data_IF_110870211507
#
_entry.id   IF_110870211507
#
_cell.length_a   1.000
_cell.length_b   1.000
_cell.length_c   1.000
_cell.angle_alpha   90.00
_cell.angle_beta   90.00
_cell.angle_gamma   90.00
#
_symmetry.space_group_name_H-M   'P 1'
#
loop_
_entity.id
_entity.type
_entity.pdbx_description
1 polymer ?
#
# COMPACT_ATOMS: atom_id res chain seq x y z
N UNK A 1 -11.79 -4.46 17.80
CA UNK A 1 -11.03 -4.01 16.22
C UNK A 1 -9.83 -5.08 16.63
N UNK A 2 -9.86 -5.76 15.69
CA UNK A 2 -8.31 -6.67 15.19
C UNK A 2 -7.30 -5.60 15.80
N UNK A 3 -6.34 -5.81 16.06
CA UNK A 3 -5.25 -5.19 16.31
C UNK A 3 -4.16 -6.15 15.06
N UNK A 4 -4.62 -4.55 13.74
CA UNK A 4 -3.50 -5.11 12.93
C UNK A 4 -2.18 -4.80 13.30
N UNK A 5 -1.14 -5.81 12.46
CA UNK A 5 0.45 -5.75 12.61
C UNK A 5 0.90 -5.56 11.28
N UNK A 6 2.33 -5.29 10.80
CA UNK A 6 2.70 -4.94 9.79
C UNK A 6 4.17 -5.91 10.01
N UNK A 7 4.39 -6.50 9.15
CA UNK A 7 5.02 -7.67 8.44
C UNK A 7 5.71 -7.93 7.72
N UNK A 8 7.22 -7.92 7.68
CA UNK A 8 7.99 -7.95 6.71
C UNK A 8 7.79 -9.43 5.04
N UNK A 9 8.11 -9.49 4.47
CA UNK A 9 8.05 -10.39 3.26
C UNK A 9 8.90 -11.65 3.97
N UNK A 10 8.34 -13.13 3.38
CA UNK A 10 9.43 -13.86 3.75
C UNK A 10 8.79 -14.99 3.00
N UNK A 11 9.67 -16.15 2.80
CA UNK A 11 9.21 -17.35 1.74
C UNK A 11 8.29 -17.71 2.61
N UNK A 12 7.78 -17.97 3.67
CA UNK A 12 6.71 -18.73 4.21
C UNK A 12 5.57 -17.92 3.84
N UNK A 13 5.14 -16.81 3.58
CA UNK A 13 4.20 -15.77 3.19
C UNK A 13 3.59 -16.23 1.75
N UNK A 14 4.65 -16.57 0.57
CA UNK A 14 4.60 -16.84 -0.77
C UNK A 14 2.65 -17.34 -0.81
N UNK A 15 2.23 -18.51 -0.35
CA UNK A 15 1.04 -19.14 -0.25
C UNK A 15 -0.15 -17.82 -0.01
N UNK A 16 0.29 -17.16 0.92
CA UNK A 16 -1.00 -15.85 1.23
C UNK A 16 -0.86 -15.17 0.29
N UNK A 17 0.29 -14.70 -0.05
CA UNK A 17 0.30 -13.70 -1.23
C UNK A 17 -0.25 -13.89 -2.43
N UNK A 18 -0.25 -15.17 -3.17
CA UNK A 18 -0.37 -16.07 -4.07
C UNK A 18 -2.14 -15.93 -4.17
N UNK A 19 -3.09 -16.28 -2.77
CA UNK A 19 -4.08 -16.23 -2.24
C UNK A 19 -4.45 -14.90 -2.83
N UNK A 20 -4.02 -13.85 -2.16
CA UNK A 20 -4.14 -12.29 -2.01
C UNK A 20 -4.57 -11.76 -3.33
N UNK A 21 -3.20 -12.36 -4.33
CA UNK A 21 -3.42 -11.93 -5.83
C UNK A 21 -4.38 -12.50 -6.60
N UNK A 22 -5.19 -13.49 -6.19
CA UNK A 22 -5.82 -14.47 -7.19
C UNK A 22 -7.23 -13.44 -6.73
N UNK A 23 -7.13 -13.23 -5.30
CA UNK A 23 -8.80 -12.73 -5.26
C UNK A 23 -8.82 -11.43 -5.48
N UNK A 24 -8.04 -10.87 -6.15
CA UNK A 24 -8.61 -9.67 -6.51
C UNK A 24 -8.38 -10.22 -8.46
N UNK A 25 -7.56 -10.93 -9.00
CA UNK A 25 -7.59 -11.41 -10.41
C UNK A 25 -9.20 -12.03 -10.55
N UNK A 26 -9.56 -12.97 -9.95
CA UNK A 26 -11.13 -13.28 -10.12
C UNK A 26 -11.91 -12.42 -9.71
N UNK A 27 -12.37 -11.27 -9.36
CA UNK A 27 -13.09 -10.29 -9.83
C UNK A 27 -12.76 -9.40 -10.88
N UNK A 28 -11.74 -9.14 -11.13
CA UNK A 28 -11.21 -8.32 -12.05
C UNK A 28 -10.89 -6.90 -11.64
N UNK A 29 -10.11 -7.20 -10.25
CA UNK A 29 -9.78 -5.68 -9.60
C UNK A 29 -8.47 -5.52 -9.64
N UNK A 30 -8.01 -4.23 -9.89
CA UNK A 30 -6.34 -4.41 -9.35
C UNK A 30 -6.12 -3.60 -8.49
N UNK A 31 -4.82 -4.50 -7.82
CA UNK A 31 -4.53 -4.54 -6.34
C UNK A 31 -3.68 -2.96 -6.28
N UNK A 32 -3.65 -1.88 -6.33
CA UNK A 32 -3.47 -0.61 -5.95
C UNK A 32 -2.38 -0.70 -5.10
N UNK A 33 -1.38 -0.02 -4.90
CA UNK A 33 -0.22 0.06 -4.03
C UNK A 33 0.55 -1.53 -3.76
N UNK A 34 0.06 -2.51 -4.63
CA UNK A 34 0.75 -3.52 -4.13
C UNK A 34 2.67 -3.84 -4.64
N UNK A 35 2.96 -2.88 -5.12
CA UNK A 35 4.22 -2.99 -6.52
C UNK A 35 4.18 -3.89 -7.75
N UNK A 36 2.93 -3.20 -8.31
CA UNK A 36 2.69 -4.57 -9.41
C UNK A 36 2.27 -6.18 -9.27
N UNK A 37 1.94 -6.57 -7.96
CA UNK A 37 2.17 -7.99 -7.62
C UNK A 37 0.89 -8.58 -8.60
N UNK A 38 -0.36 -8.11 -9.47
CA UNK A 38 -0.81 -8.91 -10.39
C UNK A 38 -0.11 -9.16 -11.76
N UNK A 39 1.22 -8.35 -12.40
CA UNK A 39 1.83 -8.83 -12.74
C UNK A 39 2.80 -9.86 -13.06
N UNK A 40 3.09 -10.73 -11.52
CA UNK A 40 4.13 -11.74 -11.56
C UNK A 40 2.93 -13.30 -10.85
N UNK A 41 3.45 -14.03 -11.58
CA UNK A 41 2.94 -15.40 -11.49
C UNK A 41 3.83 -16.23 -10.24
N UNK A 42 4.94 -15.85 -10.32
CA UNK A 42 6.29 -15.84 -9.21
C UNK A 42 6.16 -15.10 -7.89
N UNK A 43 5.34 -15.68 -6.96
CA UNK A 43 5.77 -14.45 -5.35
C UNK A 43 7.65 -14.34 -5.07
N UNK A 44 8.15 -15.34 -5.25
CA UNK A 44 10.12 -15.53 -4.84
C UNK A 44 10.05 -13.98 -5.98
N UNK A 45 10.17 -13.88 -7.20
CA UNK A 45 10.26 -12.82 -8.37
C UNK A 45 9.58 -11.67 -7.69
N UNK A 46 9.03 -11.74 -7.42
CA UNK A 46 7.70 -10.45 -7.49
C UNK A 46 8.40 -9.49 -5.63
N UNK A 47 9.14 -10.46 -4.62
CA UNK A 47 9.66 -10.01 -3.39
C UNK A 47 10.77 -9.36 -4.30
N UNK A 48 12.06 -10.48 -4.76
CA UNK A 48 13.04 -10.26 -4.92
C UNK A 48 13.18 -8.57 -5.96
N UNK A 49 12.29 -8.47 -6.47
CA UNK A 49 12.28 -6.75 -6.87
C UNK A 49 12.04 -6.54 -5.98
N UNK A 50 10.51 -6.18 -4.82
CA UNK A 50 11.01 -5.30 -4.02
C UNK A 50 11.62 -5.23 -2.67
N UNK A 51 12.60 -6.11 -2.69
CA UNK A 51 13.84 -6.13 -2.05
C UNK A 51 15.04 -5.18 -3.07
N UNK A 52 14.78 -5.11 -4.36
CA UNK A 52 15.93 -4.85 -5.00
C UNK A 52 15.99 -2.89 -5.07
N UNK A 53 14.23 -2.80 -4.52
CA UNK A 53 13.33 -1.44 -4.36
C UNK A 53 13.75 -0.93 -3.39
N UNK A 54 14.45 -1.14 -2.28
CA UNK A 54 14.97 -1.01 -0.93
C UNK A 54 15.94 -0.34 -1.23
N UNK A 55 16.75 -0.31 -2.39
CA UNK A 55 18.22 0.60 -2.37
C UNK A 55 18.20 1.20 -3.22
N UNK A 56 19.10 2.44 -3.32
CA UNK A 56 19.07 3.28 -4.53
C UNK A 56 19.94 2.83 -5.78
N UNK A 57 21.15 1.97 -4.96
CA UNK A 57 21.73 1.03 -6.50
C UNK A 57 21.19 0.45 -7.21
N UNK A 58 20.03 -0.59 -6.75
CA UNK A 58 19.49 -1.18 -7.35
C UNK A 58 18.06 -0.72 -8.10
N UNK A 59 17.83 0.88 -7.60
CA UNK A 59 17.07 1.22 -8.32
C UNK A 59 16.54 1.48 -10.08
N UNK A 60 15.60 1.00 -11.20
CA UNK A 60 15.39 2.09 -12.32
C UNK A 60 15.82 3.55 -12.29
N UNK A 61 15.92 4.18 -13.12
CA UNK A 61 15.61 5.54 -13.20
C UNK A 61 14.12 5.74 -13.30
N UNK A 62 14.07 6.98 -12.25
CA UNK A 62 12.37 7.74 -12.41
C UNK A 62 11.84 6.82 -11.16
N UNK A 63 12.73 5.74 -10.39
CA UNK A 63 12.02 5.13 -9.41
C UNK A 63 12.21 5.90 -8.07
N UNK A 64 11.64 5.57 -7.01
CA UNK A 64 12.00 6.32 -5.54
C UNK A 64 12.34 4.81 -4.75
N UNK A 65 13.12 4.93 -3.72
CA UNK A 65 13.69 3.93 -3.16
C UNK A 65 11.75 3.71 -1.88
N UNK A 66 11.66 2.40 -2.08
CA UNK A 66 10.45 2.10 -1.64
C UNK A 66 10.63 1.20 -0.59
N UNK A 67 9.40 0.71 0.41
CA UNK A 67 9.43 -0.50 1.29
C UNK A 67 8.23 -1.01 1.19
N UNK A 68 7.71 -2.45 1.03
CA UNK A 68 6.29 -2.55 1.36
C UNK A 68 6.31 -3.89 2.24
N UNK A 69 5.25 -3.88 3.14
CA UNK A 69 4.58 -4.96 4.09
C UNK A 69 3.61 -5.43 3.73
N UNK A 70 3.51 -6.74 4.62
CA UNK A 70 2.39 -7.54 4.72
C UNK A 70 1.55 -7.04 6.01
N UNK A 71 0.07 -6.72 5.57
CA UNK A 71 -0.49 -6.25 7.03
C UNK A 71 -1.52 -7.43 7.52
N UNK A 72 -1.39 -7.62 8.52
CA UNK A 72 -1.39 -9.04 9.17
C UNK A 72 -2.47 -8.84 10.22
N UNK A 73 -3.89 -9.44 10.43
CA UNK A 73 -4.69 -9.68 11.41
C UNK A 73 -4.13 -10.95 12.18
N UNK A 74 -4.26 -10.94 13.17
CA UNK A 74 -4.02 -11.93 14.43
C UNK A 74 -4.78 -13.26 14.38
N UNK A 75 -4.55 -14.58 14.36
CA UNK A 75 -5.37 -15.68 14.49
C UNK A 75 -6.08 -15.43 16.25
N UNK A 76 -7.39 -15.30 16.52
CA UNK A 76 -7.84 -15.75 17.82
C UNK A 76 -8.02 -16.69 18.27
N UNK A 77 -7.56 -17.77 17.66
CA UNK A 77 -7.73 -19.29 17.50
C UNK A 77 -6.21 -19.66 17.57
N UNK A 78 -6.21 -21.13 18.72
CA UNK A 78 -4.90 -21.23 19.54
C UNK A 78 -4.22 -21.84 17.99
N UNK A 79 -2.79 -21.74 17.94
CA UNK A 79 -2.10 -22.18 16.65
C UNK A 79 -2.39 -22.12 15.36
N UNK A 80 -3.65 -21.89 15.09
CA UNK A 80 -3.83 -21.26 13.49
C UNK A 80 -3.32 -19.82 13.22
N UNK A 81 -2.33 -19.69 11.95
CA UNK A 81 -2.02 -18.86 11.07
C UNK A 81 -2.43 -17.33 10.93
N UNK A 82 -1.72 -16.10 11.21
CA UNK A 82 -2.34 -15.21 10.83
C UNK A 82 -3.21 -14.55 9.67
N UNK A 83 -3.95 -13.80 9.46
CA UNK A 83 -4.37 -13.68 8.11
C UNK A 83 -3.68 -12.82 7.19
N UNK A 84 -3.24 -12.42 6.23
CA UNK A 84 -2.91 -11.40 5.55
C UNK A 84 -4.17 -10.54 5.13
N UNK A 85 -4.34 -9.81 5.24
CA UNK A 85 -5.59 -8.63 4.65
C UNK A 85 -5.13 -7.33 4.39
N UNK A 86 -4.01 -7.12 4.00
CA UNK A 86 -3.49 -6.02 2.88
C UNK A 86 -2.31 -5.89 2.66
N UNK A 87 -1.58 -5.20 1.35
CA UNK A 87 -0.02 -4.73 1.30
C UNK A 87 -0.37 -2.69 1.85
N UNK A 88 1.02 -2.34 2.31
CA UNK A 88 1.49 -1.54 2.18
C UNK A 88 2.49 -1.32 1.64
N UNK A 89 2.48 0.17 0.58
CA UNK A 89 4.00 0.26 -0.06
C UNK A 89 4.25 1.74 0.19
N UNK A 90 5.43 2.12 0.96
CA UNK A 90 5.76 3.46 1.46
C UNK A 90 7.21 3.76 0.79
N UNK A 91 6.64 4.60 -0.38
CA UNK A 91 7.86 4.98 -0.99
C UNK A 91 8.80 6.29 0.17
N UNK A 92 10.07 6.94 -0.28
CA UNK A 92 10.92 7.16 1.10
C UNK A 92 10.98 8.41 0.48
N UNK A 93 10.84 8.88 -1.05
CA UNK A 93 10.98 10.03 -1.46
C UNK A 93 10.00 10.13 -2.93
N UNK A 94 9.80 11.50 -3.11
CA UNK A 94 9.16 11.68 -4.30
C UNK A 94 9.66 12.44 -5.60
N UNK A 95 10.04 11.26 -6.44
CA UNK A 95 10.19 11.82 -7.85
C UNK A 95 8.89 12.91 -8.36
N UNK A 96 9.50 13.52 -9.61
CA UNK A 96 8.61 14.22 -10.41
C UNK A 96 7.39 13.97 -10.27
N UNK A 97 6.92 12.89 -11.16
CA UNK A 97 5.68 11.62 -11.29
C UNK A 97 5.01 11.50 -9.64
N UNK A 98 5.74 11.02 -8.85
CA UNK A 98 5.40 10.22 -7.43
C UNK A 98 4.24 11.31 -7.01
N UNK A 99 5.07 13.13 -7.26
CA UNK A 99 4.99 14.26 -6.61
C UNK A 99 3.36 14.78 -7.06
N UNK A 100 3.38 14.81 -8.36
CA UNK A 100 2.12 14.87 -9.04
C UNK A 100 1.13 13.53 -8.75
N UNK A 101 1.27 12.80 -9.48
CA UNK A 101 0.34 11.77 -9.23
C UNK A 101 0.49 10.50 -8.59
N UNK A 102 1.08 10.11 -8.14
CA UNK A 102 1.72 8.52 -7.28
C UNK A 102 1.65 8.96 -5.88
N UNK A 103 1.86 9.66 -5.20
CA UNK A 103 2.35 9.97 -4.24
C UNK A 103 2.99 9.53 -3.17
N UNK A 104 3.60 9.06 -1.67
CA UNK A 104 4.33 8.47 -0.63
C UNK A 104 3.60 6.96 -0.54
N UNK A 105 2.46 7.13 -0.32
CA UNK A 105 1.71 5.59 0.00
C UNK A 105 0.80 5.20 -0.97
N UNK A 106 1.22 3.52 -1.14
CA UNK A 106 -0.14 3.20 -1.97
C UNK A 106 -0.11 1.78 -1.04
N UNK A 107 -1.84 1.22 -1.25
CA UNK A 107 -1.92 0.69 0.00
C UNK A 107 -3.16 -0.45 -0.97
N UNK A 108 -3.49 -1.54 -0.49
CA UNK A 108 -4.74 -2.66 -0.83
C UNK A 108 -5.28 -3.26 0.22
N UNK A 109 -6.39 -3.50 0.53
CA UNK A 109 -6.89 -4.38 1.41
C UNK A 109 -7.85 -5.67 0.82
N UNK A 110 -8.18 -6.82 1.58
CA UNK A 110 -8.13 -7.62 0.42
C UNK A 110 -9.63 -7.29 0.25
N UNK A 111 -10.13 -7.78 -0.88
CA UNK A 111 -11.57 -7.50 -1.22
C UNK A 111 -12.68 -8.07 -0.55
N UNK A 112 -12.24 -9.00 0.41
CA UNK A 112 -13.33 -9.53 1.31
C UNK A 112 -13.43 -9.04 2.49
N UNK A 113 -12.76 -7.90 2.90
CA UNK A 113 -12.50 -7.38 4.14
C UNK A 113 -12.58 -5.64 4.03
N UNK A 114 -12.68 -5.09 2.87
CA UNK A 114 -13.61 -3.88 2.40
C UNK A 114 -14.74 -3.42 3.15
N UNK A 115 -15.06 -2.43 4.20
CA UNK A 115 -15.67 -1.57 4.59
C UNK A 115 -15.89 -2.05 6.32
N UNK A 116 -14.97 -2.71 6.66
CA UNK A 116 -14.28 -2.57 8.21
C UNK A 116 -13.59 -2.01 8.95
N UNK A 117 -13.45 -1.27 8.15
CA UNK A 117 -11.65 -0.15 9.31
C UNK A 117 -10.59 -0.93 8.76
N UNK A 118 -10.44 -1.52 8.05
CA UNK A 118 -8.90 -2.15 7.73
C UNK A 118 -7.98 -1.24 7.18
N UNK A 119 -8.83 -0.61 6.43
CA UNK A 119 -7.88 0.67 5.07
C UNK A 119 -7.55 1.45 6.66
N UNK A 120 -8.29 1.96 7.78
CA UNK A 120 -7.90 3.25 8.20
C UNK A 120 -6.80 2.92 9.06
N UNK A 121 -6.52 1.52 9.62
CA UNK A 121 -5.89 0.97 10.78
C UNK A 121 -4.83 1.01 9.76
N UNK A 122 -4.22 0.48 8.68
CA UNK A 122 -2.94 -0.09 7.49
C UNK A 122 -2.59 1.42 7.59
N UNK A 123 -3.05 2.43 7.13
CA UNK A 123 -2.77 3.78 6.86
C UNK A 123 -2.23 4.25 8.49
N UNK A 124 -2.52 3.97 9.67
CA UNK A 124 -2.27 4.52 10.31
C UNK A 124 -0.81 3.49 11.10
N UNK A 125 -1.04 2.40 10.68
CA UNK A 125 0.37 1.57 10.53
C UNK A 125 1.61 2.17 9.91
N UNK A 126 1.06 2.35 8.52
CA UNK A 126 2.02 2.71 7.37
C UNK A 126 2.44 4.66 7.96
N UNK A 127 1.71 5.29 8.53
CA UNK A 127 2.43 6.84 9.18
C UNK A 127 3.31 6.69 10.52
N UNK A 128 3.07 5.73 11.09
CA UNK A 128 4.02 5.34 11.91
C UNK A 128 5.54 4.57 11.46
N UNK A 129 5.40 3.84 10.09
CA UNK A 129 6.18 3.62 10.00
C UNK A 129 6.97 4.68 9.31
N UNK A 130 6.52 5.66 8.28
CA UNK A 130 7.17 6.93 7.95
C UNK A 130 7.87 7.76 8.10
N UNK A 131 7.12 8.03 9.61
CA UNK A 131 8.04 8.40 11.46
C UNK A 131 9.04 7.76 11.75
N UNK A 132 9.45 6.37 11.49
CA UNK A 132 10.47 5.74 11.63
C UNK A 132 11.60 5.96 10.48
N UNK A 133 11.13 6.68 9.16
CA UNK A 133 11.88 6.51 8.33
C UNK A 133 12.47 8.03 8.52
N UNK A 134 11.93 8.69 9.25
CA UNK A 134 11.95 10.65 9.53
C UNK A 134 11.97 11.02 8.58
N UNK A 135 10.29 10.81 7.81
CA UNK A 135 9.71 11.89 6.92
C UNK A 135 8.52 12.47 7.81
N UNK A 136 8.27 13.82 7.91
CA UNK A 136 7.18 15.02 7.94
C UNK A 136 6.35 14.84 7.67
N UNK A 137 5.85 14.79 6.49
CA UNK A 137 4.81 15.15 5.74
C UNK A 137 4.38 13.69 4.77
N UNK A 138 3.17 13.57 4.36
CA UNK A 138 3.09 12.31 2.82
C UNK A 138 2.14 12.87 2.42
N UNK A 139 2.49 12.91 1.30
CA UNK A 139 1.45 12.89 0.23
C UNK A 139 0.38 11.42 -0.22
N UNK A 140 -0.20 11.62 -0.16
CA UNK A 140 -1.27 10.33 -0.58
C UNK A 140 -2.32 10.82 -1.21
N UNK A 141 -2.26 9.65 -2.81
CA UNK A 141 -3.35 10.23 -3.61
C UNK A 141 -4.76 9.35 -3.95
N UNK A 142 -5.68 9.39 -4.11
CA UNK A 142 -6.76 8.67 -4.38
C UNK A 142 -7.45 8.87 -5.68
N UNK A 143 -8.09 7.59 -6.19
CA UNK A 143 -8.88 8.85 -7.69
C UNK A 143 -9.83 8.99 -6.85
N UNK A 144 -10.76 10.14 -7.63
CA UNK A 144 -11.74 10.67 -6.86
C UNK A 144 -13.23 9.99 -6.77
N UNK A 145 -13.24 8.80 -7.71
CA UNK A 145 -14.32 7.99 -7.43
C UNK A 145 -13.97 7.02 -6.74
N UNK A 146 -12.90 6.80 -5.76
CA UNK A 146 -12.90 6.05 -4.32
C UNK A 146 -12.82 7.05 -3.29
N UNK A 147 -14.08 7.18 -2.82
CA UNK A 147 -14.71 7.29 -1.90
C UNK A 147 -14.23 6.57 -0.68
N UNK A 148 -13.75 5.18 -0.90
CA UNK A 148 -13.13 4.83 0.60
C UNK A 148 -11.63 5.13 0.62
N UNK A 149 -11.22 5.32 -0.35
CA UNK A 149 -9.59 5.99 0.29
C UNK A 149 -9.72 6.98 0.72
N UNK A 150 -10.36 7.75 0.22
CA UNK A 150 -10.17 9.18 0.43
C UNK A 150 -11.17 9.30 1.87
N UNK A 151 -11.84 8.43 2.38
CA UNK A 151 -12.16 8.45 3.94
C UNK A 151 -11.07 7.76 4.38
N UNK A 152 -10.32 7.06 4.07
CA UNK A 152 -9.30 5.80 5.15
C UNK A 152 -8.12 7.41 5.20
N UNK A 153 -7.94 8.21 3.98
CA UNK A 153 -7.10 9.15 4.69
C UNK A 153 -7.66 10.39 4.89
N UNK A 154 -8.68 10.90 5.07
CA UNK A 154 -9.22 11.89 5.81
C UNK A 154 -9.32 11.71 7.85
N UNK A 155 -9.69 10.19 7.50
CA UNK A 155 -9.77 9.86 9.31
C UNK A 155 -8.08 9.76 9.65
N UNK A 156 -6.93 9.29 9.03
CA UNK A 156 -5.93 9.28 9.41
C UNK A 156 -5.23 11.14 9.22
N UNK A 157 -5.96 11.95 9.36
CA UNK A 157 -5.49 13.24 9.56
C UNK A 157 -5.20 14.03 7.69
N UNK A 158 -5.73 13.30 7.06
CA UNK A 158 -5.29 13.76 5.47
C UNK A 158 -5.85 15.05 4.85
N UNK A 159 -5.71 16.12 4.66
CA UNK A 159 -6.15 17.58 4.05
C UNK A 159 -5.65 17.55 2.33
N UNK A 160 -7.12 17.93 1.95
CA UNK A 160 -6.76 17.64 0.54
C UNK A 160 -6.49 19.30 0.30
N UNK A 161 -5.70 18.83 -1.08
CA UNK A 161 -4.75 19.95 -1.36
C UNK A 161 -5.38 20.32 -2.99
N UNK A 162 -5.91 19.70 -3.48
CA UNK A 162 -6.37 19.59 -4.69
C UNK A 162 -6.79 18.23 -5.68
N UNK A 163 -6.97 19.26 -6.61
CA UNK A 163 -7.48 17.57 -7.76
C UNK A 163 -6.91 18.00 -8.94
N UNK A 164 -6.00 16.61 -9.25
CA UNK A 164 -5.02 16.71 -10.38
C UNK A 164 -5.49 15.70 -11.47
N UNK A 165 -5.37 15.80 -13.01
CA UNK A 165 -5.89 15.08 -13.98
C UNK A 165 -4.75 14.42 -14.79
N UNK A 166 -4.74 13.02 -14.50
CA UNK A 166 -3.21 12.02 -14.84
C UNK A 166 -3.72 12.14 -16.72
N UNK A 167 -2.73 12.02 -17.05
CA UNK A 167 -2.86 11.98 -18.82
C UNK A 167 -3.90 11.05 -19.78
N UNK A 168 -3.95 10.05 -18.76
CA UNK A 168 -5.27 9.38 -19.18
C UNK A 168 -6.69 9.66 -19.35
N UNK A 169 -6.78 10.81 -18.31
CA UNK A 169 -8.03 11.77 -18.30
C UNK A 169 -8.48 11.48 -16.68
N UNK A 170 -8.09 10.62 -15.93
CA UNK A 170 -8.23 10.03 -14.63
C UNK A 170 -8.47 11.33 -13.92
N UNK A 171 -9.32 11.35 -12.44
CA UNK A 171 -9.04 12.53 -11.37
C UNK A 171 -8.69 11.97 -10.21
N UNK A 172 -7.23 12.77 -9.39
CA UNK A 172 -7.18 12.37 -8.27
C UNK A 172 -6.72 13.18 -7.32
N UNK A 173 -7.65 12.92 -6.73
CA UNK A 173 -7.27 13.68 -5.07
C UNK A 173 -6.00 13.30 -4.74
N UNK A 174 -5.56 14.65 -3.94
CA UNK A 174 -4.06 14.87 -3.88
C UNK A 174 -4.50 15.38 -2.23
N UNK A 175 -4.26 14.54 -1.02
CA UNK A 175 -4.26 14.34 0.64
C UNK A 175 -2.90 14.45 0.88
N UNK A 176 -2.39 15.68 1.83
CA UNK A 176 -1.22 16.01 2.92
C UNK A 176 -1.92 15.53 3.97
N UNK A 177 -0.24 14.35 4.54
CA UNK A 177 -0.71 13.95 6.17
C UNK A 177 0.47 14.75 6.61
N UNK A 178 0.75 15.87 7.78
CA UNK A 178 1.72 16.03 8.17
C UNK A 178 2.03 14.82 9.57
N UNK A 179 2.95 14.55 10.14
CA UNK A 179 3.69 13.15 11.18
C UNK A 179 3.69 13.70 12.60
#
# INVERSE_FOLDING_TARGET
>A
MSNLYLKEISPVDYPALAAYRQAYLNRQLVAHGCGDLENYDDMASWHQRQVAMTKRETLPEGYAPAKIWLVMEPSTQDGASDRLVGLSHLRLELTDYLRQFGGHVGYSIAPDCWGQGYGTQLLALTLDKARQEGLQRLLITCDQSNPGSARVIEKNGGVLENLVTEPDGNLLCRYWIDL
#
